data_IF_101796977563
#
_entry.id   IF_101796977563
#
_cell.length_a   1.000
_cell.length_b   1.000
_cell.length_c   1.000
_cell.angle_alpha   90.00
_cell.angle_beta   90.00
_cell.angle_gamma   90.00
#
_symmetry.space_group_name_H-M   'P 1'
#
loop_
_entity.id
_entity.type
_entity.pdbx_description
1 polymer ?
#
# COMPACT_ATOMS: atom_id res chain seq x y z
N UNK A 1 -30.21 18.89 72.04
CA UNK A 1 -30.33 18.10 71.71
C UNK A 1 -31.06 18.10 70.17
N UNK A 2 -30.65 17.49 69.83
CA UNK A 2 -30.08 16.08 69.75
C UNK A 2 -29.13 15.42 68.85
N UNK A 3 -28.15 14.83 68.87
CA UNK A 3 -27.29 14.17 67.80
C UNK A 3 -28.20 12.96 66.93
N UNK A 4 -28.06 13.20 65.71
CA UNK A 4 -28.29 12.03 65.00
C UNK A 4 -27.55 11.01 64.04
N UNK A 5 -27.21 9.87 64.68
CA UNK A 5 -25.76 9.17 63.85
C UNK A 5 -26.35 7.99 63.26
N UNK A 6 -26.52 8.04 62.19
CA UNK A 6 -26.45 7.19 61.25
C UNK A 6 -26.09 6.04 60.75
N UNK A 7 -24.98 5.22 61.09
CA UNK A 7 -24.40 3.86 61.25
C UNK A 7 -24.52 3.17 60.12
N UNK A 8 -24.22 3.71 59.08
CA UNK A 8 -24.70 2.75 57.36
C UNK A 8 -23.90 1.40 57.45
N UNK A 9 -24.49 0.28 57.93
CA UNK A 9 -23.99 -0.76 58.14
C UNK A 9 -24.23 -1.73 56.72
N UNK A 10 -22.92 -2.01 56.23
CA UNK A 10 -22.22 -3.06 54.93
C UNK A 10 -23.23 -4.02 55.32
N UNK A 11 -23.61 -4.95 53.90
CA UNK A 11 -23.98 -5.86 53.68
C UNK A 11 -22.98 -7.07 53.17
N UNK A 12 -22.79 -8.22 53.79
CA UNK A 12 -22.02 -9.14 53.42
C UNK A 12 -22.17 -9.89 52.00
N UNK A 13 -21.55 -9.97 50.94
CA UNK A 13 -21.47 -10.66 49.90
C UNK A 13 -21.43 -12.26 50.27
N UNK A 14 -23.43 -12.48 49.46
CA UNK A 14 -23.44 -14.14 49.16
C UNK A 14 -22.46 -14.26 48.74
N UNK A 15 -21.77 -15.68 48.95
CA UNK A 15 -20.73 -16.55 48.59
C UNK A 15 -21.54 -17.56 47.36
N UNK A 16 -21.08 -16.97 46.23
CA UNK A 16 -21.77 -18.28 45.33
C UNK A 16 -20.63 -19.54 44.93
N UNK A 17 -20.99 -20.55 44.65
CA UNK A 17 -20.56 -21.89 44.68
C UNK A 17 -19.57 -21.87 43.35
N UNK A 18 -18.32 -21.67 42.94
CA UNK A 18 -17.43 -22.26 41.60
C UNK A 18 -17.75 -23.34 41.02
N UNK A 19 -18.80 -23.44 40.43
CA UNK A 19 -18.83 -25.32 39.74
C UNK A 19 -17.54 -25.65 38.78
N UNK A 20 -16.48 -25.60 39.61
CA UNK A 20 -15.29 -26.17 38.65
C UNK A 20 -15.78 -27.50 37.76
N UNK A 21 -15.84 -27.13 36.42
CA UNK A 21 -16.05 -28.01 35.38
C UNK A 21 -14.85 -28.50 35.30
N UNK A 22 -14.00 -30.01 35.73
CA UNK A 22 -13.44 -31.04 35.30
C UNK A 22 -12.79 -31.35 34.02
N UNK A 23 -12.26 -30.77 33.52
CA UNK A 23 -12.29 -31.10 32.13
C UNK A 23 -11.35 -32.12 31.54
N UNK A 24 -11.28 -33.26 31.79
CA UNK A 24 -9.96 -35.05 31.73
C UNK A 24 -9.04 -34.24 30.33
N UNK A 25 -7.90 -33.99 31.36
CA UNK A 25 -6.61 -33.69 30.04
C UNK A 25 -6.74 -35.09 29.27
N UNK A 26 -6.56 -35.16 27.83
CA UNK A 26 -6.08 -36.18 27.23
C UNK A 26 -5.03 -36.70 27.33
N UNK A 27 -4.44 -38.01 27.70
CA UNK A 27 -3.22 -38.90 27.71
C UNK A 27 -2.13 -38.57 26.64
N UNK A 28 -0.95 -38.60 26.45
CA UNK A 28 -0.23 -38.15 25.67
C UNK A 28 0.08 -40.12 24.84
N UNK A 29 -0.64 -40.16 23.88
CA UNK A 29 -0.28 -41.32 23.18
C UNK A 29 1.16 -41.20 22.29
N UNK A 30 1.68 -42.49 22.43
CA UNK A 30 3.01 -42.54 22.05
C UNK A 30 2.66 -42.63 19.82
N UNK A 31 3.10 -41.82 19.00
CA UNK A 31 2.96 -42.24 17.60
C UNK A 31 4.16 -42.21 17.51
N UNK A 32 4.21 -43.85 16.56
CA UNK A 32 5.07 -44.09 16.22
C UNK A 32 5.45 -44.12 14.78
N UNK A 33 6.31 -43.54 14.71
CA UNK A 33 7.42 -42.61 13.22
C UNK A 33 7.18 -43.65 12.47
N UNK A 34 6.86 -43.84 11.34
CA UNK A 34 6.60 -44.89 10.10
C UNK A 34 7.48 -43.84 9.17
N UNK A 35 8.73 -43.82 8.90
CA UNK A 35 9.69 -43.10 7.87
C UNK A 35 8.97 -43.78 6.16
N UNK A 36 8.02 -42.80 5.22
CA UNK A 36 7.69 -43.21 3.87
C UNK A 36 8.76 -42.27 3.24
N UNK A 37 9.71 -42.95 2.30
CA UNK A 37 10.48 -41.79 1.57
C UNK A 37 9.45 -41.14 0.61
N UNK A 38 9.10 -40.13 0.91
CA UNK A 38 8.52 -39.36 -0.80
C UNK A 38 9.80 -38.89 -1.72
N UNK A 39 9.38 -40.14 -2.30
CA UNK A 39 10.13 -39.75 -3.76
C UNK A 39 9.66 -38.51 -4.67
N UNK A 40 10.69 -37.74 -4.25
CA UNK A 40 10.18 -36.12 -5.07
C UNK A 40 10.39 -36.39 -6.98
N UNK A 41 8.82 -36.96 -7.65
CA UNK A 41 9.31 -37.16 -8.79
C UNK A 41 8.66 -35.64 -9.36
N UNK A 42 10.31 -35.42 -10.55
CA UNK A 42 10.04 -33.80 -11.38
C UNK A 42 9.05 -33.91 -12.25
N UNK A 43 7.59 -33.25 -11.99
CA UNK A 43 6.86 -32.97 -12.66
C UNK A 43 7.16 -32.13 -13.50
N UNK A 44 6.72 -32.01 -14.93
CA UNK A 44 6.76 -31.61 -15.88
C UNK A 44 6.29 -30.22 -16.40
N UNK A 45 6.76 -29.54 -16.54
CA UNK A 45 6.70 -27.95 -16.83
C UNK A 45 5.77 -28.09 -17.93
N UNK A 46 4.49 -27.68 -17.16
CA UNK A 46 2.76 -27.70 -18.25
C UNK A 46 3.20 -26.27 -19.07
N UNK A 47 2.83 -25.96 -20.13
CA UNK A 47 2.56 -25.18 -21.14
C UNK A 47 1.45 -24.61 -21.08
N UNK A 48 1.05 -23.24 -20.45
CA UNK A 48 0.25 -22.54 -20.15
C UNK A 48 -0.57 -22.46 -21.22
N UNK A 49 -1.64 -22.55 -21.35
CA UNK A 49 -3.41 -22.41 -22.69
C UNK A 49 -4.01 -20.65 -21.94
N UNK A 50 -3.15 -19.86 -23.05
CA UNK A 50 -4.12 -18.69 -22.91
C UNK A 50 -5.17 -18.49 -23.42
N UNK A 51 -6.29 -17.80 -22.82
CA UNK A 51 -7.36 -17.60 -22.86
C UNK A 51 -7.77 -16.32 -23.36
N UNK A 52 -8.30 -16.62 -24.95
CA UNK A 52 -9.03 -15.23 -25.51
C UNK A 52 -10.58 -15.32 -25.58
N UNK A 53 -10.97 -14.09 -24.88
CA UNK A 53 -12.07 -13.38 -24.71
C UNK A 53 -12.38 -12.15 -25.48
N UNK A 54 -13.08 -12.00 -26.22
CA UNK A 54 -14.23 -10.65 -26.60
C UNK A 54 -15.51 -9.80 -26.00
N UNK A 55 -15.30 -9.19 -25.88
CA UNK A 55 -16.59 -8.05 -25.78
C UNK A 55 -16.39 -6.77 -25.84
N UNK A 56 -17.90 -5.89 -26.26
CA UNK A 56 -17.92 -4.67 -26.23
C UNK A 56 -17.87 -4.25 -23.96
N UNK A 57 -16.89 -3.43 -24.38
CA UNK A 57 -16.22 -2.93 -23.45
C UNK A 57 -17.83 -2.23 -22.29
N UNK A 58 -18.36 -3.00 -21.70
CA UNK A 58 -19.53 -2.90 -20.25
C UNK A 58 -19.16 -1.00 -19.94
N UNK A 59 -18.25 -0.69 -19.81
CA UNK A 59 -17.73 0.75 -18.99
C UNK A 59 -16.57 1.38 -19.98
N UNK A 60 -15.82 2.32 -19.99
CA UNK A 60 -14.73 3.21 -20.22
C UNK A 60 -13.81 2.85 -19.42
N UNK A 61 -14.14 2.31 -18.21
CA UNK A 61 -13.07 1.80 -17.39
C UNK A 61 -11.58 1.48 -17.65
N UNK A 62 -11.74 0.30 -18.67
CA UNK A 62 -10.56 -0.76 -18.81
C UNK A 62 -9.32 0.11 -20.02
N UNK A 63 -8.24 0.21 -19.64
CA UNK A 63 -7.73 0.54 -20.53
C UNK A 63 -7.02 -0.44 -21.02
N UNK A 64 -5.92 0.04 -22.67
CA UNK A 64 -5.36 -1.27 -23.85
C UNK A 64 -3.86 -1.36 -22.76
N UNK A 65 -3.71 -2.48 -23.00
CA UNK A 65 -1.97 -2.84 -22.45
C UNK A 65 -1.18 -2.86 -23.06
N UNK A 66 -1.25 -2.69 -24.97
CA UNK A 66 -0.15 -1.99 -25.62
C UNK A 66 -0.16 -0.46 -25.90
N UNK A 67 -1.39 0.39 -26.06
CA UNK A 67 -1.26 1.94 -25.93
C UNK A 67 -1.62 2.63 -25.12
N UNK A 68 -1.90 2.25 -24.03
CA UNK A 68 -1.92 2.85 -23.15
C UNK A 68 -3.40 3.62 -22.77
N UNK A 69 -3.98 3.98 -23.63
CA UNK A 69 -5.30 4.79 -23.95
C UNK A 69 -6.61 3.82 -23.30
N UNK A 70 -7.34 4.78 -22.46
CA UNK A 70 -8.96 3.66 -22.48
C UNK A 70 -9.65 3.48 -23.69
N UNK A 71 -10.30 2.26 -23.63
CA UNK A 71 -11.58 1.85 -24.48
C UNK A 71 -12.66 2.63 -23.68
N UNK A 72 -13.02 3.01 -24.69
CA UNK A 72 -14.56 4.07 -24.68
C UNK A 72 -15.47 2.34 -24.34
N UNK A 73 -16.29 3.19 -23.70
CA UNK A 73 -17.70 2.42 -23.28
C UNK A 73 -18.35 1.73 -24.93
N UNK A 74 -18.46 0.60 -24.79
CA UNK A 74 -19.24 -0.58 -26.35
C UNK A 74 -18.72 -0.44 -27.29
N UNK A 75 -17.40 0.50 -27.23
CA UNK A 75 -16.69 -0.02 -27.99
C UNK A 75 -15.65 -1.87 -27.92
N UNK A 76 -15.33 -2.24 -28.54
CA UNK A 76 -14.60 -3.91 -29.15
C UNK A 76 -13.75 -3.74 -28.52
N UNK A 77 -13.80 -4.92 -27.61
CA UNK A 77 -12.03 -4.92 -26.79
C UNK A 77 -11.76 -6.79 -26.87
N UNK A 78 -10.48 -7.18 -26.98
CA UNK A 78 -9.94 -8.15 -26.89
C UNK A 78 -9.05 -8.41 -25.30
N UNK A 79 -9.20 -9.51 -24.91
CA UNK A 79 -9.06 -9.61 -23.31
C UNK A 79 -8.48 -10.63 -22.99
N UNK A 80 -6.70 -10.80 -22.75
CA UNK A 80 -5.81 -12.15 -23.01
C UNK A 80 -6.33 -12.76 -21.12
N UNK A 81 -6.94 -13.83 -20.87
CA UNK A 81 -6.87 -14.41 -19.32
C UNK A 81 -5.16 -14.78 -19.03
N UNK A 82 -4.81 -14.72 -18.25
CA UNK A 82 -3.72 -15.47 -17.41
C UNK A 82 -4.16 -15.31 -15.94
N UNK A 83 -4.08 -16.94 -15.54
CA UNK A 83 -3.86 -16.86 -13.92
C UNK A 83 -2.60 -16.15 -13.12
N UNK A 84 -2.98 -15.72 -12.32
CA UNK A 84 -1.85 -15.05 -11.04
C UNK A 84 -1.14 -16.10 -10.02
N UNK A 85 -0.54 -15.86 -9.65
CA UNK A 85 0.21 -17.20 -8.68
C UNK A 85 -0.29 -17.13 -7.27
N UNK A 86 -1.54 -16.59 -7.64
CA UNK A 86 -3.10 -16.78 -6.50
C UNK A 86 -4.24 -17.73 -7.03
N UNK A 87 -4.13 -17.81 -8.33
CA UNK A 87 -5.06 -18.83 -8.80
C UNK A 87 -6.17 -18.47 -9.52
N UNK A 88 -6.41 -16.75 -9.50
CA UNK A 88 -7.24 -15.35 -9.97
C UNK A 88 -7.17 -15.64 -11.57
N UNK A 89 -7.70 -15.70 -12.24
CA UNK A 89 -8.32 -15.48 -13.36
C UNK A 89 -7.74 -13.68 -14.13
N UNK A 90 -6.86 -13.43 -14.45
CA UNK A 90 -6.65 -11.93 -14.86
C UNK A 90 -6.82 -11.50 -15.91
N UNK A 91 -7.42 -10.66 -16.35
CA UNK A 91 -7.83 -10.37 -17.89
C UNK A 91 -6.77 -8.78 -18.80
N UNK A 92 -5.82 -8.98 -19.23
CA UNK A 92 -5.11 -7.94 -19.92
C UNK A 92 -6.36 -7.49 -21.61
N UNK A 93 -6.64 -6.30 -21.14
CA UNK A 93 -7.88 -5.67 -22.34
C UNK A 93 -6.82 -5.44 -23.22
N UNK A 94 -7.48 -5.16 -24.87
CA UNK A 94 -6.37 -3.95 -25.64
C UNK A 94 -7.57 -3.40 -26.49
N UNK A 95 -7.53 -2.67 -27.15
CA UNK A 95 -8.43 -2.34 -28.09
C UNK A 95 -8.27 -3.76 -29.54
N UNK A 96 -8.85 -3.41 -30.24
CA UNK A 96 -9.32 -4.05 -31.41
C UNK A 96 -7.65 -4.20 -32.65
N UNK A 97 -7.37 -2.77 -32.88
CA UNK A 97 -6.01 -2.81 -33.55
C UNK A 97 -4.71 -2.86 -32.51
N UNK A 98 -5.14 -3.11 -31.49
CA UNK A 98 -4.01 -2.86 -30.03
C UNK A 98 -3.50 -4.39 -29.70
N UNK A 99 -4.34 -5.38 -30.12
CA UNK A 99 -4.04 -6.74 -30.06
C UNK A 99 -3.06 -7.45 -30.82
N UNK A 100 -2.09 -8.13 -30.41
CA UNK A 100 -0.84 -8.32 -31.07
C UNK A 100 -0.20 -9.89 -30.77
N UNK A 101 -1.19 -11.03 -29.53
CA UNK A 101 -1.29 -12.51 -29.81
C UNK A 101 -1.28 -13.35 -30.51
N UNK A 102 -0.84 -14.21 -31.35
CA UNK A 102 -1.49 -14.90 -32.35
C UNK A 102 -3.25 -15.55 -31.70
N UNK A 103 -3.86 -15.90 -32.73
CA UNK A 103 -5.22 -16.66 -32.47
C UNK A 103 -4.88 -17.74 -33.27
N UNK A 104 -4.40 -18.76 -32.77
CA UNK A 104 -3.89 -20.16 -32.88
C UNK A 104 -5.85 -20.70 -33.64
N UNK A 105 -7.03 -20.30 -32.73
CA UNK A 105 -8.37 -21.15 -33.74
C UNK A 105 -9.48 -19.57 -33.30
N UNK A 106 -10.33 -19.25 -34.17
CA UNK A 106 -11.55 -18.55 -33.73
C UNK A 106 -12.37 -18.90 -32.59
N UNK A 107 -12.29 -20.11 -32.78
CA UNK A 107 -13.05 -20.88 -31.89
C UNK A 107 -12.93 -21.08 -30.23
N UNK A 108 -11.52 -20.68 -30.45
CA UNK A 108 -11.07 -20.37 -29.01
C UNK A 108 -11.73 -19.18 -28.08
N UNK A 109 -12.20 -17.91 -29.04
CA UNK A 109 -12.30 -17.05 -28.28
C UNK A 109 -13.65 -16.79 -27.70
N UNK A 110 -13.84 -16.95 -26.59
CA UNK A 110 -15.16 -16.69 -25.72
C UNK A 110 -15.48 -15.82 -25.80
N UNK A 111 -16.87 -15.72 -26.51
CA UNK A 111 -17.47 -14.31 -26.42
C UNK A 111 -17.89 -13.78 -28.13
N UNK A 112 -17.15 -14.54 -28.75
CA UNK A 112 -17.28 -14.04 -30.38
C UNK A 112 -19.00 -14.24 -31.44
N UNK A 113 -19.87 -15.09 -30.48
CA UNK A 113 -21.04 -15.31 -31.03
C UNK A 113 -21.98 -14.18 -30.52
N UNK A 114 -21.82 -13.22 -29.99
CA UNK A 114 -22.62 -12.17 -29.26
C UNK A 114 -21.63 -10.97 -29.69
N UNK A 115 -20.98 -10.80 -31.11
CA UNK A 115 -21.00 -9.29 -31.37
C UNK A 115 -21.66 -9.76 -32.87
N UNK A 116 -21.24 -8.09 -33.09
CA UNK A 116 -22.61 -7.90 -34.28
C UNK A 116 -21.30 -8.16 -35.83
N UNK A 117 -21.85 -8.64 -36.57
CA UNK A 117 -21.66 -9.49 -38.06
C UNK A 117 -20.52 -8.89 -38.59
N UNK A 118 -20.07 -7.33 -38.64
CA UNK A 118 -19.54 -6.56 -38.91
C UNK A 118 -18.30 -6.34 -38.29
N UNK A 119 -18.42 -6.34 -36.66
CA UNK A 119 -16.81 -6.72 -35.61
C UNK A 119 -16.46 -8.28 -35.51
N UNK A 120 -17.16 -9.14 -35.77
CA UNK A 120 -17.03 -10.63 -36.41
C UNK A 120 -16.15 -10.52 -37.73
N UNK A 121 -15.91 -9.78 -38.59
CA UNK A 121 -15.97 -9.71 -40.02
C UNK A 121 -14.28 -8.97 -39.55
N UNK A 122 -14.35 -7.91 -39.21
CA UNK A 122 -13.42 -7.01 -38.35
C UNK A 122 -11.81 -8.25 -37.78
N UNK A 123 -12.77 -9.01 -36.47
CA UNK A 123 -11.85 -10.13 -35.65
C UNK A 123 -11.54 -11.25 -37.01
N UNK A 124 -11.89 -11.42 -37.88
CA UNK A 124 -11.18 -12.73 -38.63
C UNK A 124 -10.37 -11.95 -39.62
N UNK A 125 -10.37 -10.57 -40.42
CA UNK A 125 -9.21 -10.20 -41.02
C UNK A 125 -8.25 -10.03 -39.99
N UNK A 126 -8.06 -9.78 -38.98
CA UNK A 126 -6.78 -9.55 -38.26
C UNK A 126 -6.49 -11.29 -37.57
N UNK A 127 -6.91 -11.99 -37.62
CA UNK A 127 -6.61 -13.38 -37.24
C UNK A 127 -5.69 -13.75 -39.30
N UNK A 128 -6.30 -13.01 -40.23
CA UNK A 128 -5.75 -13.69 -41.74
C UNK A 128 -4.50 -12.73 -42.28
N UNK A 129 -4.47 -11.65 -41.35
CA UNK A 129 -3.44 -10.90 -41.04
C UNK A 129 -2.01 -11.36 -40.50
N UNK A 130 -2.33 -11.64 -39.25
CA UNK A 130 -1.42 -12.20 -38.21
C UNK A 130 -0.67 -13.43 -38.70
N UNK A 131 -1.37 -14.23 -39.10
CA UNK A 131 -0.44 -15.18 -40.18
C UNK A 131 0.91 -14.90 -40.82
N UNK A 132 0.43 -13.99 -42.26
CA UNK A 132 1.08 -13.44 -43.13
C UNK A 132 1.83 -12.90 -42.46
N UNK A 133 2.22 -12.00 -41.29
CA UNK A 133 2.89 -11.62 -40.79
C UNK A 133 4.46 -12.12 -40.38
N UNK A 134 4.32 -13.33 -40.11
CA UNK A 134 4.63 -14.44 -39.62
C UNK A 134 5.57 -15.21 -40.43
N UNK A 135 5.53 -15.14 -41.56
CA UNK A 135 6.55 -15.77 -42.97
C UNK A 135 8.04 -14.67 -43.21
N UNK A 136 7.53 -13.62 -42.82
CA UNK A 136 8.66 -12.18 -43.33
C UNK A 136 9.79 -12.10 -42.17
N UNK A 137 9.85 -12.89 -41.47
CA UNK A 137 11.24 -12.39 -39.96
C UNK A 137 11.75 -14.05 -39.59
N UNK A 138 11.41 -14.56 -40.82
CA UNK A 138 12.98 -16.06 -40.53
C UNK A 138 14.14 -15.55 -41.20
N UNK A 139 14.79 -14.32 -40.87
CA UNK A 139 16.12 -14.04 -41.48
C UNK A 139 17.07 -13.28 -40.64
N UNK A 140 18.23 -13.58 -39.86
CA UNK A 140 19.12 -13.00 -39.37
C UNK A 140 18.87 -12.73 -38.19
N UNK A 141 19.73 -13.81 -37.14
CA UNK A 141 19.99 -13.22 -35.57
C UNK A 141 21.57 -12.44 -35.85
N UNK A 142 22.19 -13.53 -34.60
CA UNK A 142 23.92 -12.54 -35.66
C UNK A 142 23.87 -11.15 -34.70
N UNK A 143 23.95 -10.61 -33.49
CA UNK A 143 23.91 -11.25 -32.09
C UNK A 143 23.54 -10.49 -30.73
N UNK A 144 23.96 -10.49 -29.90
CA UNK A 144 24.85 -11.02 -28.34
C UNK A 144 24.03 -11.02 -27.31
N UNK A 145 24.25 -11.91 -25.93
CA UNK A 145 24.11 -11.81 -24.91
C UNK A 145 24.88 -12.94 -24.07
N UNK A 146 25.62 -12.07 -23.24
CA UNK A 146 26.53 -13.29 -21.77
C UNK A 146 26.87 -12.15 -21.45
N UNK A 147 27.37 -12.43 -19.83
CA UNK A 147 27.72 -13.52 -18.97
C UNK A 147 26.84 -13.58 -18.05
N UNK A 148 26.77 -15.30 -17.21
CA UNK A 148 26.16 -14.87 -15.94
C UNK A 148 27.15 -15.59 -14.75
N UNK A 149 26.90 -15.32 -13.27
CA UNK A 149 27.32 -15.98 -12.24
C UNK A 149 28.40 -16.39 -12.00
N UNK A 150 29.36 -15.77 -10.95
CA UNK A 150 30.08 -17.08 -10.04
C UNK A 150 30.26 -16.14 -8.48
N UNK A 151 30.41 -16.90 -7.51
CA UNK A 151 30.30 -18.03 -6.99
C UNK A 151 29.81 -18.07 -6.02
N UNK A 152 29.49 -19.42 -5.31
CA UNK A 152 28.83 -19.61 -4.15
C UNK A 152 30.22 -20.49 -2.81
N UNK A 153 29.98 -19.77 -1.70
CA UNK A 153 29.87 -20.21 -0.28
C UNK A 153 31.23 -20.11 0.57
N UNK A 154 31.85 -19.71 1.48
CA UNK A 154 32.25 -20.91 2.25
C UNK A 154 31.47 -20.58 3.97
N UNK A 155 31.90 -21.34 4.86
CA UNK A 155 30.98 -21.47 5.44
C UNK A 155 31.88 -21.64 7.41
N UNK A 156 31.37 -20.82 8.38
CA UNK A 156 31.54 -21.35 9.79
C UNK A 156 30.45 -20.40 10.78
N UNK A 157 30.33 -21.90 11.92
CA UNK A 157 28.98 -21.60 12.62
C UNK A 157 30.48 -21.56 14.44
N UNK A 158 28.81 -21.49 15.15
CA UNK A 158 28.88 -21.13 16.45
C UNK A 158 28.56 -19.87 16.71
N UNK A 159 27.80 -19.59 17.86
CA UNK A 159 26.88 -20.24 18.90
C UNK A 159 25.89 -19.73 19.11
N UNK A 160 24.71 -20.13 20.16
CA UNK A 160 23.24 -19.95 20.53
C UNK A 160 23.69 -18.62 21.87
N UNK A 161 22.91 -17.80 21.78
CA UNK A 161 21.80 -17.86 23.04
C UNK A 161 20.37 -16.77 22.47
N UNK A 162 19.24 -16.79 23.63
CA UNK A 162 18.43 -15.84 23.18
C UNK A 162 18.13 -14.97 24.23
N UNK A 163 18.00 -13.56 23.49
CA UNK A 163 16.22 -13.60 24.37
C UNK A 163 15.09 -12.92 22.96
N UNK A 164 14.06 -12.72 23.27
CA UNK A 164 12.94 -11.90 22.03
C UNK A 164 13.43 -10.35 22.06
N UNK A 165 13.60 -10.18 21.04
CA UNK A 165 13.58 -8.79 20.47
C UNK A 165 13.13 -8.60 18.69
N UNK A 166 12.35 -7.86 18.30
CA UNK A 166 11.99 -7.55 16.79
C UNK A 166 13.07 -7.65 16.21
N UNK A 167 13.34 -8.07 14.70
CA UNK A 167 14.52 -7.53 14.07
C UNK A 167 14.24 -6.24 13.13
N UNK A 168 14.75 -5.60 14.05
CA UNK A 168 15.27 -3.46 13.50
C UNK A 168 15.95 -3.85 12.42
N UNK A 169 15.21 -3.33 11.38
CA UNK A 169 15.49 -3.06 10.28
C UNK A 169 17.05 -1.77 10.44
N UNK A 170 18.15 -1.79 10.45
CA UNK A 170 19.05 -1.16 10.96
C UNK A 170 18.93 -0.39 9.17
N UNK A 171 17.89 0.75 9.36
CA UNK A 171 18.03 1.87 7.97
C UNK A 171 19.24 2.80 8.75
N UNK A 172 20.70 3.02 7.50
CA UNK A 172 21.66 3.35 7.35
C UNK A 172 21.26 4.73 7.05
N UNK A 173 21.16 5.89 7.95
CA UNK A 173 20.63 7.51 7.53
C UNK A 173 21.35 8.22 7.79
N UNK A 174 22.47 9.06 6.95
CA UNK A 174 23.21 10.16 6.80
C UNK A 174 22.88 11.12 6.65
N UNK A 175 23.02 12.34 6.96
CA UNK A 175 22.46 13.96 6.52
C UNK A 175 23.26 13.81 5.07
N UNK A 176 23.93 13.47 4.51
CA UNK A 176 24.94 13.06 3.42
C UNK A 176 24.09 12.98 2.35
N UNK A 177 23.12 11.93 2.78
CA UNK A 177 22.42 11.09 1.68
C UNK A 177 20.67 11.97 1.57
N UNK A 178 20.93 12.68 2.26
CA UNK A 178 19.51 13.42 2.23
C UNK A 178 19.57 14.88 0.82
N UNK A 179 18.93 14.73 0.04
CA UNK A 179 18.74 15.36 -1.38
C UNK A 179 17.76 16.39 -1.23
N UNK A 180 17.88 17.44 -1.87
CA UNK A 180 16.68 18.39 -2.56
C UNK A 180 15.87 18.13 -3.62
N UNK A 181 16.42 17.11 -4.21
CA UNK A 181 15.61 16.25 -5.39
C UNK A 181 15.51 14.80 -5.41
N UNK A 182 14.54 14.63 -5.73
CA UNK A 182 13.75 13.12 -5.69
C UNK A 182 14.39 12.73 -7.45
N UNK A 183 15.52 11.86 -7.52
CA UNK A 183 15.79 11.45 -8.88
C UNK A 183 15.95 12.55 -9.41
N UNK A 184 15.04 13.00 -10.64
CA UNK A 184 15.56 14.05 -11.70
C UNK A 184 14.27 14.97 -11.14
N UNK A 185 13.15 14.78 -10.35
CA UNK A 185 12.22 15.91 -9.82
C UNK A 185 12.96 16.81 -8.81
N UNK A 186 12.84 18.19 -8.58
CA UNK A 186 13.18 19.07 -7.64
C UNK A 186 11.91 19.45 -6.32
N UNK A 187 12.74 19.21 -5.34
CA UNK A 187 11.60 19.47 -4.27
C UNK A 187 11.67 21.23 -4.08
N UNK A 188 10.52 21.14 -3.37
CA UNK A 188 10.05 22.49 -2.67
C UNK A 188 11.37 22.89 -1.35
N UNK A 189 11.18 24.52 -0.87
CA UNK A 189 11.79 24.42 0.03
C UNK A 189 11.24 23.31 1.68
N UNK A 190 11.99 22.97 2.47
CA UNK A 190 11.88 22.13 3.31
C UNK A 190 11.24 20.64 2.93
N UNK A 191 11.19 20.18 1.49
CA UNK A 191 10.77 19.06 1.29
C UNK A 191 12.09 18.82 0.99
N UNK A 192 12.51 17.57 1.53
CA UNK A 192 14.09 16.42 1.35
C UNK A 192 13.42 15.21 0.79
N UNK A 193 14.61 14.59 0.24
CA UNK A 193 14.63 13.31 -0.53
C UNK A 193 15.79 12.24 0.29
N UNK A 194 15.21 11.16 0.41
CA UNK A 194 15.84 10.30 0.69
C UNK A 194 15.73 8.74 0.62
N UNK A 195 16.75 7.75 -0.24
CA UNK A 195 16.17 6.42 -0.56
C UNK A 195 15.27 6.59 -1.61
N UNK A 196 14.31 5.87 -0.75
CA UNK A 196 12.27 6.30 -1.65
C UNK A 196 11.74 6.46 -1.24
N UNK A 197 12.09 7.89 -0.11
CA UNK A 197 11.03 8.64 0.08
C UNK A 197 11.05 10.15 0.09
N UNK A 198 10.40 10.78 -0.32
CA UNK A 198 10.21 12.27 -0.13
C UNK A 198 9.96 12.66 1.67
N UNK A 199 10.39 13.53 2.28
CA UNK A 199 9.89 14.21 3.43
C UNK A 199 9.80 15.72 3.93
N UNK A 200 8.87 15.98 4.59
CA UNK A 200 8.81 17.62 4.75
C UNK A 200 9.67 17.19 6.16
N UNK A 201 10.42 18.13 6.20
CA UNK A 201 12.03 18.71 7.28
C UNK A 201 11.23 20.02 7.79
N UNK A 202 10.81 19.38 8.90
CA UNK A 202 10.47 20.69 10.36
C UNK A 202 11.35 21.84 10.35
N UNK A 203 11.37 22.68 10.46
CA UNK A 203 12.30 23.94 10.53
C UNK A 203 12.15 23.91 12.41
N UNK A 204 13.14 23.86 12.91
CA UNK A 204 13.75 23.92 14.40
C UNK A 204 12.54 24.86 15.79
N UNK A 205 11.23 25.29 14.31
CA UNK A 205 10.58 26.26 15.42
C UNK A 205 8.80 25.31 15.61
N UNK A 206 8.80 24.38 16.52
CA UNK A 206 7.82 24.05 16.80
C UNK A 206 7.60 23.35 18.04
N UNK A 207 8.62 22.12 18.29
CA UNK A 207 7.91 21.43 20.02
C UNK A 207 9.05 22.33 20.86
N UNK A 208 9.16 23.18 20.72
CA UNK A 208 9.67 24.60 21.85
C UNK A 208 8.54 25.56 22.26
N UNK A 209 7.29 25.49 21.62
CA UNK A 209 6.56 26.85 21.84
C UNK A 209 4.91 26.39 22.30
N UNK A 210 4.29 25.34 22.16
CA UNK A 210 3.38 24.79 23.00
C UNK A 210 3.68 24.02 23.75
N UNK A 211 3.42 24.29 25.36
CA UNK A 211 3.68 23.07 26.27
C UNK A 211 3.67 21.63 26.55
N UNK A 212 4.07 21.20 25.71
CA UNK A 212 4.83 19.96 25.72
C UNK A 212 4.93 19.72 27.47
N UNK A 213 3.68 18.51 27.46
CA UNK A 213 3.90 17.89 29.16
C UNK A 213 5.25 17.53 29.32
N UNK A 214 6.48 17.73 29.58
CA UNK A 214 7.92 17.07 29.54
C UNK A 214 7.50 16.11 31.22
N UNK A 215 6.91 16.34 31.77
CA UNK A 215 6.48 14.97 32.79
C UNK A 215 6.13 13.77 32.59
N UNK A 216 5.85 13.52 31.46
CA UNK A 216 5.88 12.19 31.04
C UNK A 216 6.87 11.58 30.45
N UNK A 217 8.18 12.22 29.99
CA UNK A 217 9.46 11.80 29.16
C UNK A 217 9.20 11.18 27.96
N UNK A 218 8.14 11.06 27.60
CA UNK A 218 8.05 10.54 26.03
C UNK A 218 6.84 11.10 25.27
N UNK A 219 7.22 11.38 24.58
CA UNK A 219 5.90 11.83 23.20
C UNK A 219 4.81 10.85 22.56
N UNK A 220 3.57 11.00 22.26
CA UNK A 220 2.29 10.80 22.30
C UNK A 220 2.10 10.79 20.53
N UNK A 221 2.01 10.12 19.67
CA UNK A 221 1.94 10.17 18.39
C UNK A 221 0.49 10.07 17.67
N UNK A 222 -0.10 10.95 16.63
CA UNK A 222 -1.60 10.66 16.24
C UNK A 222 -0.73 10.72 14.68
N UNK A 223 -1.05 9.59 14.03
CA UNK A 223 -0.64 9.27 12.69
C UNK A 223 -1.50 8.98 12.00
N UNK A 224 -1.69 9.90 10.79
CA UNK A 224 -2.74 9.76 9.38
C UNK A 224 -2.26 9.16 8.10
N UNK A 225 -2.94 8.39 7.16
CA UNK A 225 -2.79 8.45 6.27
C UNK A 225 -3.50 9.44 5.47
N UNK A 226 -2.90 9.68 4.01
CA UNK A 226 -3.41 11.05 3.32
C UNK A 226 -4.52 10.32 2.04
N UNK A 227 -4.37 8.97 1.96
CA UNK A 227 -5.25 8.31 1.22
C UNK A 227 -6.64 8.40 1.31
N UNK A 228 -6.97 9.38 2.28
CA UNK A 228 -8.58 9.61 2.64
C UNK A 228 -9.38 10.35 1.40
N UNK A 229 -10.05 9.28 0.73
CA UNK A 229 -10.50 9.50 -0.36
C UNK A 229 -10.28 10.97 -1.06
N UNK A 230 -9.40 10.69 -1.43
CA UNK A 230 -9.02 12.01 -3.07
C UNK A 230 -9.55 11.44 -3.87
N UNK A 231 -10.75 11.74 -3.80
CA UNK A 231 -12.10 11.47 -4.97
C UNK A 231 -11.98 12.90 -6.04
N UNK A 232 -12.07 12.33 -7.26
CA UNK A 232 -12.24 13.91 -8.25
C UNK A 232 -13.95 13.68 -7.97
N UNK A 233 -14.53 14.81 -6.84
CA UNK A 233 -15.63 14.85 -6.63
C UNK A 233 -16.18 14.89 -7.49
N UNK A 234 -17.84 14.70 -7.87
CA UNK A 234 -18.92 15.09 -9.33
C UNK A 234 -19.20 16.16 -9.00
N UNK A 235 -18.47 17.26 -8.64
CA UNK A 235 -19.25 18.54 -9.37
C UNK A 235 -19.33 18.09 -10.48
N UNK A 236 -20.28 19.28 -11.10
CA UNK A 236 -20.64 19.56 -12.23
C UNK A 236 -19.91 19.98 -13.40
N UNK A 237 -18.50 19.82 -13.44
CA UNK A 237 -17.89 20.29 -14.16
C UNK A 237 -16.83 19.62 -15.48
N UNK A 238 -16.66 20.09 -16.82
CA UNK A 238 -15.67 19.59 -17.90
C UNK A 238 -14.14 19.51 -17.27
N UNK A 239 -13.65 18.42 -17.68
CA UNK A 239 -12.41 17.65 -17.43
C UNK A 239 -11.87 17.57 -16.05
N UNK A 240 -11.25 16.88 -15.39
CA UNK A 240 -10.31 16.74 -14.36
C UNK A 240 -9.25 17.87 -13.98
N UNK A 241 -9.22 18.64 -13.16
CA UNK A 241 -8.16 19.45 -12.93
C UNK A 241 -7.47 19.03 -12.32
N UNK A 242 -5.87 18.62 -13.31
CA UNK A 242 -4.97 18.49 -12.84
C UNK A 242 -3.99 19.28 -11.79
N UNK A 243 -4.98 20.07 -10.53
CA UNK A 243 -3.91 20.89 -9.61
C UNK A 243 -3.55 20.33 -8.15
N UNK A 244 -3.26 20.99 -7.87
CA UNK A 244 -2.79 20.39 -6.08
C UNK A 244 -4.07 21.27 -5.60
N UNK A 245 -4.64 21.78 -5.69
CA UNK A 245 -6.25 22.33 -5.44
C UNK A 245 -7.21 21.66 -5.17
N UNK A 246 -7.14 20.68 -6.40
CA UNK A 246 -8.32 19.39 -6.82
C UNK A 246 -7.68 18.19 -5.40
N UNK A 247 -8.62 18.57 -4.16
CA UNK A 247 -8.94 17.48 -3.07
C UNK A 247 -9.65 18.47 -1.98
N UNK A 248 -10.36 17.26 -0.98
CA UNK A 248 -11.19 18.01 0.46
C UNK A 248 -10.89 17.61 1.21
N UNK A 249 -11.68 18.08 2.15
CA UNK A 249 -11.48 16.65 3.72
C UNK A 249 -12.57 15.94 3.03
N UNK A 250 -12.20 14.62 3.91
CA UNK A 250 -13.29 13.71 4.00
C UNK A 250 -14.21 13.84 5.24
N UNK A 251 -13.72 14.64 6.35
CA UNK A 251 -14.90 15.11 7.02
C UNK A 251 -14.52 16.61 7.97
N UNK A 252 -15.55 17.40 8.51
CA UNK A 252 -15.36 18.94 8.20
C UNK A 252 -14.40 19.12 9.51
N UNK A 253 -15.05 18.22 10.72
CA UNK A 253 -13.89 18.44 11.48
C UNK A 253 -12.50 17.35 11.75
N UNK A 254 -11.62 17.52 10.69
CA UNK A 254 -10.62 16.70 10.77
C UNK A 254 -9.49 18.21 11.28
N UNK A 255 -9.90 19.13 11.02
CA UNK A 255 -9.01 20.33 11.15
C UNK A 255 -8.67 20.32 12.81
N UNK A 256 -10.22 20.44 13.28
CA UNK A 256 -10.24 20.72 14.71
C UNK A 256 -10.00 19.27 15.93
N UNK A 257 -10.41 19.04 15.25
CA UNK A 257 -9.85 17.30 15.87
C UNK A 257 -8.08 17.22 16.04
N UNK A 258 -7.59 17.55 15.02
CA UNK A 258 -5.86 17.92 14.72
C UNK A 258 -5.29 18.79 15.60
N UNK A 259 -6.15 20.00 16.16
CA UNK A 259 -5.73 20.82 16.67
C UNK A 259 -5.75 20.65 18.20
N UNK A 260 -7.07 19.77 18.34
CA UNK A 260 -7.10 19.21 19.66
C UNK A 260 -5.94 18.60 20.20
N UNK A 261 -5.55 17.38 19.39
CA UNK A 261 -4.12 16.63 19.68
C UNK A 261 -3.23 17.18 19.72
N UNK A 262 -2.61 18.34 18.93
CA UNK A 262 -2.05 19.04 19.19
C UNK A 262 -1.37 19.64 20.06
N UNK A 263 -2.52 20.62 20.63
CA UNK A 263 -3.07 20.86 22.09
C UNK A 263 -2.47 20.25 23.11
N UNK A 264 -3.35 18.56 23.45
CA UNK A 264 -2.92 17.71 23.93
C UNK A 264 -1.53 17.48 23.85
N UNK A 265 -0.91 17.66 23.13
CA UNK A 265 0.51 17.43 23.09
C UNK A 265 1.11 16.28 22.43
N UNK A 266 0.14 15.60 21.26
CA UNK A 266 0.49 14.53 20.48
C UNK A 266 1.27 15.64 19.35
N UNK A 267 2.21 14.63 18.68
CA UNK A 267 3.46 14.99 17.57
C UNK A 267 2.54 14.27 16.22
N UNK A 268 2.02 15.28 15.37
CA UNK A 268 1.10 14.77 14.08
C UNK A 268 2.16 14.28 12.89
N UNK A 269 2.13 12.59 12.39
CA UNK A 269 2.99 12.64 11.41
C UNK A 269 2.24 12.20 10.40
N UNK A 270 2.35 12.33 9.38
CA UNK A 270 1.71 11.77 7.56
C UNK A 270 2.56 10.73 7.36
N UNK A 271 1.70 9.86 6.78
CA UNK A 271 2.67 8.44 6.31
C UNK A 271 1.81 7.98 5.17
N UNK A 272 2.28 8.17 3.79
CA UNK A 272 1.79 8.23 2.52
C UNK A 272 2.37 6.85 1.54
N UNK A 273 2.02 6.69 0.97
CA UNK A 273 2.18 6.00 -0.68
C UNK A 273 1.89 6.87 -1.38
N UNK A 274 2.55 6.92 -2.31
CA UNK A 274 2.65 7.63 -3.30
C UNK A 274 3.25 7.30 -4.99
N UNK A 275 2.56 6.02 -5.47
CA UNK A 275 3.33 5.18 -6.47
C UNK A 275 3.20 5.97 -7.81
N UNK A 276 2.53 7.41 -8.18
CA UNK A 276 2.65 7.89 -9.25
C UNK A 276 3.95 8.29 -9.36
N UNK A 277 4.79 9.09 -8.12
CA UNK A 277 5.83 10.01 -8.33
C UNK A 277 7.30 8.59 -8.75
N UNK A 278 7.06 7.56 -8.69
CA UNK A 278 8.22 6.46 -9.63
C UNK A 278 7.68 6.36 -11.06
N UNK A 279 6.50 5.86 -11.09
CA UNK A 279 5.59 5.32 -12.19
C UNK A 279 6.00 6.42 -13.42
N UNK A 280 5.48 7.69 -12.65
CA UNK A 280 5.36 8.44 -14.11
C UNK A 280 6.48 9.43 -14.36
N UNK A 281 7.52 8.69 -14.65
CA UNK A 281 9.23 8.81 -15.39
C UNK A 281 9.11 10.44 -15.73
N UNK A 282 8.74 10.26 -17.13
CA UNK A 282 8.42 11.68 -17.86
C UNK A 282 7.25 12.75 -17.50
N UNK A 283 6.68 12.59 -16.13
CA UNK A 283 6.05 13.64 -15.78
C UNK A 283 6.09 13.80 -14.36
N UNK A 284 7.65 13.02 -13.84
CA UNK A 284 7.31 13.08 -12.46
C UNK A 284 7.31 14.16 -11.31
N UNK A 285 8.16 15.43 -11.87
CA UNK A 285 7.96 16.42 -11.37
C UNK A 285 6.38 16.75 -11.07
N UNK A 286 5.25 16.88 -12.22
CA UNK A 286 4.31 17.07 -11.96
C UNK A 286 3.62 16.31 -10.98
N UNK A 287 4.00 15.04 -10.93
CA UNK A 287 3.44 14.23 -9.67
C UNK A 287 4.48 14.52 -8.33
N UNK A 288 4.68 14.87 -7.81
CA UNK A 288 5.90 15.75 -6.75
C UNK A 288 4.94 16.52 -6.69
N UNK A 289 4.99 17.74 -7.57
CA UNK A 289 4.22 19.26 -7.18
C UNK A 289 2.82 18.95 -6.87
N UNK A 290 2.05 17.91 -7.21
CA UNK A 290 0.75 18.03 -7.49
C UNK A 290 0.96 16.97 -5.78
N UNK A 291 1.16 16.19 -5.18
CA UNK A 291 1.43 15.44 -3.81
C UNK A 291 2.02 16.94 -2.93
N UNK A 292 2.84 17.21 -3.19
CA UNK A 292 3.57 18.14 -2.27
C UNK A 292 2.41 19.51 -1.66
N UNK A 293 1.98 20.19 -3.11
CA UNK A 293 0.81 21.19 -3.09
C UNK A 293 -0.02 20.50 -1.92
N UNK A 294 -1.13 19.28 -2.26
CA UNK A 294 -1.90 18.92 -1.77
C UNK A 294 -1.73 19.18 -0.03
N UNK A 295 -0.22 18.07 0.43
CA UNK A 295 -0.13 18.13 1.63
C UNK A 295 0.60 19.40 1.71
N UNK A 296 0.78 20.52 1.34
CA UNK A 296 1.00 21.69 1.76
C UNK A 296 -0.24 22.73 2.18
N UNK A 297 -0.73 22.74 1.60
CA UNK A 297 -2.91 23.10 1.15
C UNK A 297 -3.21 22.31 2.66
N UNK A 298 -3.55 20.80 2.89
CA UNK A 298 -3.91 20.19 4.04
C UNK A 298 -3.37 20.89 5.17
N UNK A 299 -2.43 21.04 5.52
CA UNK A 299 -1.26 21.81 6.82
C UNK A 299 -1.64 23.02 6.61
N UNK A 300 -1.72 23.87 5.61
CA UNK A 300 -2.28 24.85 5.49
C UNK A 300 -3.91 25.37 6.24
N UNK A 301 -4.53 24.18 5.82
CA UNK A 301 -6.25 24.22 6.74
C UNK A 301 -6.47 23.83 7.61
N UNK A 302 -5.38 23.11 8.54
CA UNK A 302 -5.13 22.25 9.55
C UNK A 302 -4.28 23.23 10.34
N UNK A 303 -3.42 24.24 10.09
CA UNK A 303 -2.91 25.29 10.76
C UNK A 303 -1.96 24.88 11.95
N UNK A 304 -1.78 23.80 12.36
CA UNK A 304 -0.31 23.25 12.76
C UNK A 304 0.66 22.61 12.79
N UNK A 305 1.61 22.72 13.02
CA UNK A 305 3.20 21.16 12.63
C UNK A 305 3.04 20.05 12.67
N UNK A 306 2.89 19.50 11.30
CA UNK A 306 2.85 18.16 11.11
C UNK A 306 4.27 17.74 10.57
N UNK A 307 4.62 16.45 10.71
CA UNK A 307 5.54 16.18 9.77
C UNK A 307 5.42 14.75 8.71
N UNK A 308 5.65 14.95 7.60
CA UNK A 308 5.24 13.70 6.65
C UNK A 308 6.37 13.17 6.09
N UNK A 309 6.16 11.95 5.79
CA UNK A 309 6.66 10.73 4.30
C UNK A 309 6.09 10.48 3.38
N UNK A 310 6.84 10.30 2.62
CA UNK A 310 5.96 9.60 1.14
C UNK A 310 6.85 8.97 0.46
N UNK A 311 6.70 7.79 0.94
CA UNK A 311 7.08 6.45 0.09
C UNK A 311 7.02 6.23 -1.40
N UNK A 312 7.90 6.65 -2.36
CA UNK A 312 7.29 6.97 -3.78
C UNK A 312 7.47 5.42 -4.38
N UNK A 313 8.19 4.30 -3.90
CA UNK A 313 7.81 3.02 -4.43
C UNK A 313 9.65 2.93 -5.18
N UNK A 314 9.73 1.36 -5.08
CA UNK A 314 10.76 1.09 -6.44
C UNK A 314 9.93 0.74 -7.62
N UNK A 315 9.09 0.53 -7.80
CA UNK A 315 8.50 0.33 -9.43
C UNK A 315 7.87 -1.28 -8.56
N UNK A 316 6.87 -2.15 -9.47
CA UNK A 316 6.26 -3.00 -9.47
C UNK A 316 6.73 -4.65 -8.79
N UNK A 317 8.10 -4.38 -9.22
CA UNK A 317 8.75 -5.59 -8.95
C UNK A 317 9.71 -5.77 -7.91
N UNK A 318 9.76 -4.77 -7.13
CA UNK A 318 10.80 -4.85 -5.88
C UNK A 318 10.01 -4.21 -5.02
N UNK A 319 10.20 -4.95 -3.57
CA UNK A 319 9.62 -4.73 -2.02
C UNK A 319 10.62 -3.08 -1.76
N UNK A 320 9.78 -2.17 -1.34
CA UNK A 320 10.58 -1.12 -0.38
C UNK A 320 9.78 -1.35 0.76
N UNK A 321 11.22 -1.11 1.31
CA UNK A 321 11.22 -1.21 3.22
C UNK A 321 10.46 -0.06 3.66
N UNK A 322 9.77 1.15 3.00
CA UNK A 322 9.51 2.50 3.41
C UNK A 322 8.25 2.38 3.05
N UNK A 323 7.64 1.85 2.15
CA UNK A 323 6.20 1.62 1.83
C UNK A 323 5.12 0.77 2.61
N UNK A 324 4.46 1.31 2.86
CA UNK A 324 3.28 0.69 3.86
C UNK A 324 2.92 -0.77 2.80
N UNK A 325 2.90 -1.44 3.35
CA UNK A 325 2.71 -2.28 4.75
C UNK A 325 3.81 -2.41 5.86
N UNK A 326 5.18 -2.17 4.90
CA UNK A 326 6.48 -2.05 5.72
C UNK A 326 6.71 -0.66 6.57
N UNK A 327 7.21 -0.95 7.85
CA UNK A 327 7.39 0.00 9.07
C UNK A 327 8.85 0.96 8.61
N UNK A 328 9.12 0.61 7.32
CA UNK A 328 10.63 1.99 7.10
C UNK A 328 10.35 3.57 7.50
N UNK A 329 9.66 3.84 7.32
CA UNK A 329 8.93 5.02 7.58
C UNK A 329 9.11 4.88 8.76
N UNK A 330 8.21 4.41 9.63
CA UNK A 330 8.09 4.33 11.14
C UNK A 330 9.73 4.48 11.45
N UNK A 331 10.49 3.42 11.20
CA UNK A 331 11.98 3.48 12.06
C UNK A 331 12.57 5.03 11.85
N UNK A 332 12.49 4.96 10.60
CA UNK A 332 13.08 6.64 9.88
C UNK A 332 12.93 7.69 10.71
N UNK A 333 11.54 7.86 11.43
CA UNK A 333 10.85 8.59 11.84
C UNK A 333 11.64 8.78 13.14
N UNK A 334 11.13 7.76 13.98
CA UNK A 334 11.54 7.20 15.54
C UNK A 334 13.07 7.45 15.62
N UNK A 335 13.75 6.93 14.59
CA UNK A 335 15.46 6.94 14.89
C UNK A 335 16.10 8.25 14.68
N UNK A 336 15.71 8.83 13.56
CA UNK A 336 16.10 10.03 13.60
C UNK A 336 15.61 11.65 13.22
N UNK A 337 14.50 11.61 13.40
CA UNK A 337 13.18 13.06 13.43
C UNK A 337 12.81 13.12 13.94
N UNK A 338 12.67 12.26 15.48
CA UNK A 338 11.65 12.10 16.53
C UNK A 338 13.00 12.95 17.68
N UNK A 339 14.41 13.86 17.35
CA UNK A 339 15.06 14.14 18.24
C UNK A 339 15.15 13.33 19.77
N UNK A 340 15.78 12.06 19.57
CA UNK A 340 16.11 10.88 20.66
C UNK A 340 14.68 11.31 21.86
N UNK A 341 13.49 11.50 21.51
CA UNK A 341 12.69 11.64 22.79
C UNK A 341 11.71 9.93 22.42
N UNK A 342 11.70 9.00 22.97
CA UNK A 342 10.98 7.88 23.43
C UNK A 342 9.82 8.20 22.84
N UNK A 343 9.14 7.09 22.19
CA UNK A 343 7.23 6.98 22.03
C UNK A 343 6.58 6.55 23.12
N UNK A 344 5.41 6.88 23.97
CA UNK A 344 4.82 6.40 23.90
C UNK A 344 3.82 5.49 22.84
N UNK A 345 3.90 4.22 22.96
CA UNK A 345 3.26 2.93 22.17
C UNK A 345 2.01 3.06 22.28
N UNK A 346 1.83 3.57 23.92
CA UNK A 346 0.34 2.88 24.28
C UNK A 346 -0.73 4.15 24.07
N UNK A 347 -0.42 5.30 24.17
CA UNK A 347 -0.99 6.31 24.03
C UNK A 347 -1.09 6.51 22.32
N UNK A 348 0.14 6.28 21.44
CA UNK A 348 0.31 6.11 19.91
C UNK A 348 -1.07 5.36 19.30
N UNK A 349 -1.21 5.98 18.52
CA UNK A 349 -2.05 5.61 17.30
C UNK A 349 -2.10 5.51 15.86
N UNK A 350 -2.64 4.95 14.99
CA UNK A 350 -3.03 5.60 12.97
C UNK A 350 -4.01 5.25 12.95
N UNK A 351 -4.30 6.19 11.84
CA UNK A 351 -5.39 6.88 11.41
C UNK A 351 -5.50 6.05 9.73
N UNK A 352 -6.16 5.11 9.27
CA UNK A 352 -5.96 4.87 7.35
C UNK A 352 -7.82 4.17 7.33
N UNK A 353 -7.25 4.44 5.97
CA UNK A 353 -8.32 4.07 4.67
C UNK A 353 -8.25 2.42 4.84
N UNK A 354 -7.05 1.78 4.57
CA UNK A 354 -6.62 1.03 3.69
C UNK A 354 -6.84 -0.26 5.00
N UNK A 355 -7.59 -0.64 5.27
CA UNK A 355 -8.02 -1.51 6.52
C UNK A 355 -8.30 -2.93 6.27
N UNK A 356 -8.45 -3.01 4.89
CA UNK A 356 -8.36 -4.84 4.32
C UNK A 356 -9.77 -4.96 4.66
N UNK A 357 -11.05 -3.66 4.85
CA UNK A 357 -12.07 -4.65 4.73
C UNK A 357 -12.90 -4.50 2.44
N UNK A 358 -14.09 -5.10 2.75
CA UNK A 358 -14.12 -5.76 1.37
C UNK A 358 -14.32 -4.43 0.06
N UNK A 359 -14.39 -3.19 0.68
CA UNK A 359 -14.40 -2.29 -0.36
C UNK A 359 -13.31 -1.46 -0.10
N UNK A 360 -12.24 -1.98 0.85
CA UNK A 360 -11.28 -0.55 0.93
C UNK A 360 -10.09 -1.47 -0.15
N UNK A 361 -9.43 -0.27 -0.86
CA UNK A 361 -8.82 -0.43 -1.92
C UNK A 361 -7.12 -1.21 -1.42
N UNK A 362 -6.78 -1.41 -0.10
CA UNK A 362 -6.13 -2.06 0.26
C UNK A 362 -6.12 -2.90 1.77
N UNK A 363 -5.20 -3.30 2.38
CA UNK A 363 -5.02 -3.43 3.47
C UNK A 363 -3.60 -3.00 4.41
N UNK A 364 -2.84 -1.95 3.66
CA UNK A 364 -1.69 -1.24 4.07
C UNK A 364 -1.32 -0.51 4.92
N UNK A 365 -2.35 -0.06 5.75
CA UNK A 365 -2.69 0.87 6.63
C UNK A 365 -2.54 0.15 8.31
N UNK A 366 -3.78 -0.46 8.04
CA UNK A 366 -4.02 -1.85 9.47
C UNK A 366 -2.42 -2.57 9.30
N UNK A 367 -2.12 -3.12 8.31
CA UNK A 367 -0.54 -3.93 8.34
C UNK A 367 -0.03 -3.05 9.16
N UNK A 368 0.36 -1.97 8.49
CA UNK A 368 1.65 -0.88 9.21
C UNK A 368 1.45 -0.40 10.41
N UNK A 369 0.46 -0.51 10.80
CA UNK A 369 0.04 0.01 12.31
C UNK A 369 0.49 -1.37 13.04
N UNK A 370 0.09 -2.51 12.82
CA UNK A 370 0.19 -4.01 13.03
C UNK A 370 1.63 -4.36 12.98
N UNK A 371 2.72 -3.89 12.14
CA UNK A 371 3.59 -4.30 12.54
C UNK A 371 4.79 -3.35 13.25
N UNK A 372 4.21 -2.14 13.34
CA UNK A 372 4.98 -1.41 14.37
C UNK A 372 4.67 -1.75 15.36
N UNK A 373 3.36 -2.10 16.12
CA UNK A 373 2.34 -2.27 17.55
C UNK A 373 1.64 -0.94 18.03
N UNK A 374 1.43 -0.30 16.49
CA UNK A 374 0.02 0.86 17.19
C UNK A 374 -1.19 0.07 17.09
N UNK A 375 -2.17 0.91 18.38
CA UNK A 375 -3.48 1.18 18.22
C UNK A 375 -3.79 1.52 16.77
N UNK A 376 -5.04 1.17 15.86
CA UNK A 376 -5.60 1.29 14.72
C UNK A 376 -6.93 1.47 14.72
N UNK A 377 -7.41 2.94 14.31
CA UNK A 377 -8.88 3.26 13.96
C UNK A 377 -9.30 3.41 12.62
N UNK A 378 -10.69 3.28 11.68
CA UNK A 378 -10.89 3.53 10.64
C UNK A 378 -11.55 5.46 10.99
N UNK A 379 -10.90 6.15 9.66
CA UNK A 379 -11.59 7.61 9.82
C UNK A 379 -13.23 7.53 9.60
N UNK A 380 -13.53 6.60 9.37
CA UNK A 380 -15.13 6.56 9.73
C UNK A 380 -15.42 6.87 11.24
N UNK A 381 -14.72 5.86 11.88
CA UNK A 381 -14.96 6.01 13.91
C UNK A 381 -14.14 7.10 14.49
N UNK A 382 -12.71 7.40 13.72
CA UNK A 382 -12.31 8.34 14.43
C UNK A 382 -12.55 10.01 14.32
N UNK A 383 -13.37 10.20 13.00
CA UNK A 383 -13.42 11.35 12.16
C UNK A 383 -14.78 11.90 11.72
N UNK A 384 -15.98 10.73 11.90
CA UNK A 384 -17.27 11.12 11.53
C UNK A 384 -17.57 11.93 12.71
N UNK A 385 -17.93 12.30 13.57
CA UNK A 385 -17.99 13.26 14.79
C UNK A 385 -17.32 14.40 14.80
#
# INVERSE_FOLDING_TARGET
MLKLSSTLTIPAKPKSPLLFFHFPRPKPQKATTFFLPFLFTFGKKQKMSTKIIAEYAKSGRSSCKKCGKAITAQALRLGLVTRDLRGFDVTKWHHLPCFSEKIDSLDVIKGFDLLKGVDQEALKKLADESDKLTEQLQGKNEDEEEEMELEKSNSKKIKLSMPDEKPVMDIAFSVSDVKDKYKDAALKPKWKAFQTIIFLEQAGMGFRGLGVRRDKGKMEMAILTTKCRMAMGHSIMPSPILCADAWSLMYPSIPEKLQSLYEEGYKLVIFTNESNIEHWKNKRQLAVDLKIGRLNNFINQVKVPMQVFIACGLGSKVDDSFRKPNPGMWHIMEKHFNSGIPIDMNQSFYVGDAAGRPDDHSDADIKFAQAVGLKFYVPEEYFST
#
